data_IF_451738536909
#
_entry.id   IF_451738536909
#
_cell.length_a   1.000
_cell.length_b   1.000
_cell.length_c   1.000
_cell.angle_alpha   90.00
_cell.angle_beta   90.00
_cell.angle_gamma   90.00
#
_symmetry.space_group_name_H-M   'P 1'
#
loop_
_entity.id
_entity.type
_entity.pdbx_description
1 polymer ?
#
# COMPACT_ATOMS: atom_id res chain seq x y z
N UNK A 1 13.78 -21.49 -19.01
CA UNK A 1 13.09 -20.36 -18.23
C UNK A 1 13.00 -19.40 -18.65
N UNK A 2 12.95 -19.53 -18.12
CA UNK A 2 12.73 -18.90 -17.38
C UNK A 2 12.35 -17.65 -18.09
N UNK A 3 12.00 -17.32 -18.09
CA UNK A 3 12.22 -15.99 -18.97
C UNK A 3 10.62 -15.30 -18.85
N UNK A 4 10.73 -15.85 -18.47
CA UNK A 4 9.19 -15.17 -18.30
C UNK A 4 9.68 -14.28 -17.22
N UNK A 5 10.27 -14.39 -17.33
CA UNK A 5 10.77 -13.45 -15.98
C UNK A 5 11.19 -12.19 -15.96
N UNK A 6 11.06 -11.94 -17.74
CA UNK A 6 11.70 -10.58 -17.61
C UNK A 6 10.03 -9.81 -18.23
N UNK A 7 9.20 -10.16 -18.12
CA UNK A 7 8.03 -9.01 -17.88
C UNK A 7 8.15 -8.71 -16.93
N UNK A 8 8.13 -10.05 -15.71
CA UNK A 8 8.07 -9.38 -14.10
C UNK A 8 9.30 -9.22 -13.56
N UNK A 9 10.59 -8.89 -14.43
CA UNK A 9 12.16 -9.25 -14.34
C UNK A 9 12.39 -7.97 -12.94
N UNK A 10 11.70 -7.15 -13.22
CA UNK A 10 12.51 -6.30 -12.14
C UNK A 10 11.97 -6.62 -10.63
N UNK A 11 12.91 -6.14 -9.66
CA UNK A 11 12.52 -6.91 -8.70
C UNK A 11 11.72 -5.58 -7.83
N UNK A 12 11.93 -4.45 -7.97
CA UNK A 12 11.37 -3.25 -7.66
C UNK A 12 10.00 -3.26 -7.77
N UNK A 13 9.78 -3.96 -9.50
CA UNK A 13 8.19 -3.81 -9.41
C UNK A 13 7.55 -5.05 -9.19
N UNK A 14 8.08 -5.89 -9.11
CA UNK A 14 7.44 -7.17 -8.54
C UNK A 14 7.12 -6.57 -6.65
N UNK A 15 7.90 -5.57 -6.37
CA UNK A 15 8.10 -5.46 -4.94
C UNK A 15 6.57 -4.51 -4.63
N UNK A 16 6.50 -3.40 -5.59
CA UNK A 16 5.32 -2.60 -5.83
C UNK A 16 4.37 -3.14 -5.50
N UNK A 17 3.91 -4.38 -6.53
CA UNK A 17 2.74 -5.27 -7.13
C UNK A 17 2.46 -5.72 -5.46
N UNK A 18 3.32 -6.74 -4.76
CA UNK A 18 3.08 -7.34 -3.37
C UNK A 18 2.96 -6.15 -2.17
N UNK A 19 3.83 -5.30 -2.35
CA UNK A 19 3.37 -4.22 -1.24
C UNK A 19 1.65 -3.63 -1.46
N UNK A 20 1.34 -3.39 -2.84
CA UNK A 20 0.03 -2.95 -3.20
C UNK A 20 -1.12 -4.24 -3.03
N UNK A 21 -0.83 -5.36 -2.89
CA UNK A 21 -1.76 -5.96 -2.97
C UNK A 21 -1.74 -6.26 -1.19
N UNK A 22 -0.58 -6.34 -0.48
CA UNK A 22 -1.17 -6.23 0.74
C UNK A 22 -2.03 -5.10 1.76
N UNK A 23 -1.20 -4.17 0.84
CA UNK A 23 -2.16 -2.93 1.40
C UNK A 23 -3.13 -2.91 0.85
N UNK A 24 -3.97 -3.22 -0.22
CA UNK A 24 -5.28 -3.65 -0.37
C UNK A 24 -5.88 -4.10 0.02
N UNK A 25 -5.50 -5.30 0.31
CA UNK A 25 -6.36 -6.58 1.37
C UNK A 25 -6.63 -6.06 2.81
N UNK A 26 -5.47 -4.94 2.76
CA UNK A 26 -5.62 -5.21 4.57
C UNK A 26 -6.71 -3.33 4.94
N UNK A 27 -6.54 -3.08 3.69
CA UNK A 27 -7.89 -1.74 3.44
C UNK A 27 -9.22 -1.86 3.20
N UNK A 28 -9.00 -3.27 2.62
CA UNK A 28 -10.26 -3.93 2.22
C UNK A 28 -11.29 -4.75 3.20
N UNK A 29 -10.63 -5.10 4.49
CA UNK A 29 -10.79 -5.07 5.56
C UNK A 29 -11.17 -4.63 6.64
N UNK A 30 -11.24 -3.16 6.47
CA UNK A 30 -11.61 -2.33 7.24
C UNK A 30 -12.29 -1.14 6.51
N UNK A 31 -12.75 -1.16 5.36
CA UNK A 31 -13.14 -0.50 4.76
C UNK A 31 -13.55 -0.83 3.10
N UNK A 32 -14.93 -0.48 2.67
CA UNK A 32 -15.66 -0.76 1.40
C UNK A 32 -14.44 -0.34 -0.10
N UNK A 33 -14.66 -0.45 -1.00
CA UNK A 33 -13.81 -0.52 -1.95
C UNK A 33 -13.40 1.13 -2.16
N UNK A 34 -14.26 1.77 -2.26
CA UNK A 34 -14.54 3.62 -2.52
C UNK A 34 -13.72 4.29 -1.47
N UNK A 35 -14.01 3.78 0.10
CA UNK A 35 -12.85 4.76 0.74
C UNK A 35 -12.03 4.03 1.12
N UNK A 36 -11.70 2.39 0.87
CA UNK A 36 -10.03 2.09 0.47
C UNK A 36 -9.39 2.94 -1.08
N UNK A 37 -9.91 2.99 -1.52
CA UNK A 37 -9.41 4.24 -2.90
C UNK A 37 -8.94 5.35 -2.21
N UNK A 38 -10.31 5.55 -1.49
CA UNK A 38 -9.83 7.17 -0.72
C UNK A 38 -8.71 7.29 -0.06
N UNK A 39 -8.67 5.93 0.38
CA UNK A 39 -7.25 5.94 1.35
C UNK A 39 -6.17 5.94 0.73
N UNK A 40 -6.04 5.03 -0.58
CA UNK A 40 -4.74 5.03 -0.44
C UNK A 40 -4.50 6.20 -1.67
N UNK A 41 -5.37 7.06 -2.45
CA UNK A 41 -5.11 8.52 -3.46
C UNK A 41 -5.13 9.69 -2.68
N UNK A 42 -5.35 9.70 -1.22
CA UNK A 42 -5.61 10.69 -0.37
C UNK A 42 -4.41 11.38 0.53
N UNK A 43 -4.54 12.34 0.63
CA UNK A 43 -3.12 12.71 1.67
C UNK A 43 -3.44 12.12 2.76
N UNK A 44 -2.45 11.91 3.40
CA UNK A 44 -2.55 10.86 4.83
C UNK A 44 -1.19 12.11 6.39
N UNK A 45 -2.19 12.53 6.37
CA UNK A 45 -1.44 13.27 7.59
C UNK A 45 -0.08 12.43 8.47
N UNK A 46 -0.55 11.32 8.50
CA UNK A 46 0.22 10.00 9.09
C UNK A 46 1.29 10.06 8.66
N UNK A 47 1.70 9.79 7.25
CA UNK A 47 2.25 10.42 6.19
C UNK A 47 3.10 11.54 6.04
N UNK A 48 2.91 12.21 6.79
CA UNK A 48 3.81 13.76 6.72
C UNK A 48 2.64 14.20 5.47
N UNK A 49 1.08 14.25 5.37
CA UNK A 49 0.59 14.53 3.89
C UNK A 49 1.02 13.87 2.35
N UNK A 50 1.59 12.99 2.42
CA UNK A 50 1.64 12.55 1.34
C UNK A 50 0.66 10.88 1.22
N UNK A 51 0.67 10.44 -0.36
CA UNK A 51 -0.48 9.73 -0.36
C UNK A 51 -0.24 8.65 -0.04
N UNK A 52 -0.74 7.34 0.11
CA UNK A 52 0.25 6.24 0.08
C UNK A 52 0.40 5.26 -1.56
N UNK A 53 -0.12 6.06 -2.01
CA UNK A 53 0.44 5.25 -3.40
C UNK A 53 1.34 5.80 -3.45
N UNK A 54 1.89 7.03 -3.39
CA UNK A 54 3.25 7.16 -3.48
C UNK A 54 4.35 7.19 -2.76
N UNK A 55 4.12 6.38 -1.42
CA UNK A 55 4.93 5.70 -1.09
C UNK A 55 5.05 3.81 -1.31
N UNK A 56 3.87 3.47 -2.18
CA UNK A 56 4.02 2.32 -2.82
C UNK A 56 4.55 2.32 -3.85
N UNK A 57 4.76 3.40 -4.36
CA UNK A 57 5.82 3.52 -5.62
C UNK A 57 6.93 3.89 -5.47
N UNK A 58 7.52 4.21 -4.20
CA UNK A 58 8.96 4.51 -4.03
C UNK A 58 9.52 3.80 -2.82
N UNK A 59 8.40 2.36 -2.63
CA UNK A 59 9.01 1.42 -2.07
C UNK A 59 8.94 1.72 -0.36
N UNK A 60 8.81 2.31 0.08
CA UNK A 60 8.58 3.02 1.52
C UNK A 60 7.71 1.90 1.96
N UNK A 61 7.71 0.63 2.58
CA UNK A 61 7.34 -0.46 3.23
C UNK A 61 7.18 -0.10 4.41
N UNK A 62 8.15 0.54 5.24
CA UNK A 62 7.58 0.43 6.69
C UNK A 62 7.22 1.76 7.10
N UNK A 63 7.33 2.64 6.64
CA UNK A 63 6.27 3.92 7.08
C UNK A 63 4.81 3.67 6.83
N UNK A 64 4.43 3.16 5.18
CA UNK A 64 3.53 3.02 5.02
C UNK A 64 2.54 2.04 6.09
N UNK A 65 3.15 0.77 5.96
CA UNK A 65 2.49 -0.40 7.30
C UNK A 65 2.65 0.17 8.53
N UNK A 66 3.03 1.14 8.74
CA UNK A 66 2.74 1.42 10.30
C UNK A 66 2.16 2.38 9.98
N UNK A 67 1.30 3.43 9.14
CA UNK A 67 0.42 3.64 8.90
C UNK A 67 -1.12 3.20 8.67
N UNK A 68 -0.94 1.68 8.29
CA UNK A 68 -1.75 0.92 7.99
C UNK A 68 -2.08 0.35 9.44
N UNK A 69 -0.97 0.00 10.44
CA UNK A 69 -1.45 -0.41 12.05
C UNK A 69 -2.31 0.76 12.62
N UNK A 70 -1.84 1.83 12.21
CA UNK A 70 -2.73 3.16 12.96
C UNK A 70 -4.00 2.79 12.57
N UNK A 71 -4.28 2.52 11.08
CA UNK A 71 -5.79 3.17 11.21
C UNK A 71 -6.12 1.49 11.61
N UNK A 72 -5.74 0.32 11.96
CA UNK A 72 -6.18 -0.74 12.51
C UNK A 72 -6.82 -0.62 14.13
N UNK A 73 -5.67 0.20 14.50
CA UNK A 73 -6.21 0.59 15.88
C UNK A 73 -7.16 1.33 16.04
N UNK A 74 -7.08 2.95 15.19
CA UNK A 74 -8.08 3.44 15.22
C UNK A 74 -9.56 2.85 14.68
N UNK A 75 -9.51 1.91 13.77
CA UNK A 75 -10.94 1.45 13.53
C UNK A 75 -11.35 0.22 14.65
N UNK A 76 -10.65 0.26 15.80
CA UNK A 76 -10.78 -1.07 16.99
C UNK A 76 -11.07 0.03 18.29
N UNK A 77 -10.53 1.03 17.86
CA UNK A 77 -10.48 1.88 19.08
C UNK A 77 -12.14 2.39 19.39
#
# INVERSE_FOLDING_TARGET
MRRRSTLAGSPAIVRQVDLLELVWSNLLRLYDREAALAWLFGFNPALGDRRPIDLIRAGRTEELMRAIRAERSDAFA
#
